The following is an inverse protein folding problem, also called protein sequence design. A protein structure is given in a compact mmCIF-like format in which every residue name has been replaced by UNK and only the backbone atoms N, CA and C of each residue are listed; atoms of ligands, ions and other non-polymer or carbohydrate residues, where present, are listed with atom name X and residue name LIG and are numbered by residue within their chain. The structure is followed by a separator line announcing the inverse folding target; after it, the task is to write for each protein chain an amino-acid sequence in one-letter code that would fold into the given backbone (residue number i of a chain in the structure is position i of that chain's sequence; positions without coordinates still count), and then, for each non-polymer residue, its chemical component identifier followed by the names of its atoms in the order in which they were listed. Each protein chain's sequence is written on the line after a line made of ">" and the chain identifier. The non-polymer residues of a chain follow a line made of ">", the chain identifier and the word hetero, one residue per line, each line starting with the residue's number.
data_IF_986638766526
#
_entry.id   IF_986638766526
#
_cell.length_a   1.000
_cell.length_b   1.000
_cell.length_c   1.000
_cell.angle_alpha   90.00
_cell.angle_beta   90.00
_cell.angle_gamma   90.00
#
_symmetry.space_group_name_H-M   'P 1'
#
loop_
_entity.id
_entity.type
_entity.pdbx_description
1 polymer ?
#
# COMPACT_ATOMS: atom_id res chain seq x y z
N UNK A 1 29.75 17.16 -5.37
CA UNK A 1 29.29 16.87 -4.64
C UNK A 1 28.07 17.56 -4.25
N UNK A 2 26.92 17.59 -4.44
CA UNK A 2 26.02 18.61 -3.52
C UNK A 2 25.25 17.88 -2.73
N UNK A 3 24.50 18.81 -1.46
CA UNK A 3 23.75 18.35 -0.81
C UNK A 3 22.18 17.95 -1.06
N UNK A 4 21.32 17.40 -0.47
CA UNK A 4 19.91 17.49 -0.57
C UNK A 4 19.32 17.63 0.70
N UNK A 5 17.98 18.50 0.37
CA UNK A 5 17.09 19.51 1.72
C UNK A 5 17.34 19.20 2.97
N UNK A 6 17.71 17.40 2.90
CA UNK A 6 17.72 17.01 4.27
C UNK A 6 19.95 16.62 4.51
N UNK A 7 20.66 17.09 3.79
CA UNK A 7 21.89 17.38 4.44
C UNK A 7 22.50 15.95 3.83
N UNK A 8 22.10 14.90 3.25
CA UNK A 8 22.66 13.86 2.59
C UNK A 8 23.34 14.12 1.21
N UNK A 9 24.56 13.56 1.18
CA UNK A 9 25.49 13.94 -0.15
C UNK A 9 24.97 13.42 -1.33
N UNK A 10 24.80 14.21 -2.48
CA UNK A 10 24.46 13.27 -3.66
C UNK A 10 26.12 13.47 -4.78
N UNK A 11 26.63 12.05 -5.55
CA UNK A 11 27.41 12.32 -6.12
C UNK A 11 27.26 13.16 -7.23
N UNK A 12 26.57 14.44 -7.26
CA UNK A 12 26.35 15.28 -8.68
C UNK A 12 27.13 16.80 -8.62
N UNK A 13 27.35 17.21 -9.51
CA UNK A 13 27.12 18.82 -9.22
C UNK A 13 26.42 19.66 -10.04
N UNK A 14 25.43 18.83 -10.83
CA UNK A 14 23.88 19.38 -11.39
C UNK A 14 22.91 19.66 -10.01
N UNK A 15 22.26 20.62 -10.00
CA UNK A 15 21.27 21.32 -9.14
C UNK A 15 19.93 20.73 -9.07
N UNK A 16 19.88 20.64 -11.00
CA UNK A 16 18.57 20.57 -11.09
C UNK A 16 18.49 18.75 -10.59
N UNK A 17 19.14 17.82 -10.48
CA UNK A 17 18.69 16.15 -10.31
C UNK A 17 18.98 16.46 -8.93
N UNK A 18 19.55 17.11 -7.65
CA UNK A 18 19.33 17.03 -6.29
C UNK A 18 17.88 17.90 -6.17
N UNK A 19 17.33 19.18 -6.85
CA UNK A 19 16.19 19.26 -6.89
C UNK A 19 14.98 18.10 -7.12
N UNK A 20 15.15 17.07 -8.06
CA UNK A 20 14.26 16.19 -8.69
C UNK A 20 13.98 15.23 -7.16
N UNK A 21 14.98 14.91 -7.41
CA UNK A 21 15.12 13.71 -6.17
C UNK A 21 14.90 13.94 -5.24
N UNK A 22 14.71 15.71 -4.35
CA UNK A 22 14.59 16.48 -3.19
C UNK A 22 12.63 16.00 -3.54
N UNK A 23 12.33 16.61 -4.76
CA UNK A 23 10.95 16.87 -4.60
C UNK A 23 10.45 15.39 -5.16
N UNK A 24 11.03 14.55 -5.49
CA UNK A 24 10.69 13.08 -5.29
C UNK A 24 10.02 12.27 -3.82
N UNK A 25 11.20 12.85 -3.07
CA UNK A 25 11.20 12.44 -1.73
C UNK A 25 10.12 12.72 -1.10
N UNK A 26 9.90 14.22 -1.46
CA UNK A 26 8.76 15.32 -0.31
C UNK A 26 7.38 14.87 -1.12
N UNK A 27 7.39 14.11 -2.57
CA UNK A 27 6.26 13.45 -2.79
C UNK A 27 6.05 12.48 -1.86
N UNK A 28 6.89 11.54 -1.91
CA UNK A 28 6.73 10.41 -1.59
C UNK A 28 6.16 10.20 0.37
N UNK A 29 6.43 11.28 0.59
CA UNK A 29 6.09 11.16 2.43
C UNK A 29 5.04 12.35 2.68
N UNK A 30 5.08 13.16 1.92
CA UNK A 30 3.86 14.02 1.99
C UNK A 30 2.02 13.77 0.85
N UNK A 31 2.81 12.58 0.14
CA UNK A 31 1.48 12.35 -0.84
C UNK A 31 1.26 13.04 -1.62
N UNK A 32 2.24 13.72 -2.26
CA UNK A 32 2.04 14.91 -3.34
C UNK A 32 1.75 14.09 -4.59
N UNK A 33 0.84 14.29 -5.84
CA UNK A 33 1.06 14.14 -6.85
C UNK A 33 2.20 14.19 -7.89
N UNK A 34 2.87 14.57 -7.29
CA UNK A 34 3.92 15.51 -8.13
C UNK A 34 5.50 14.23 -8.05
N UNK A 35 5.53 13.03 -7.80
CA UNK A 35 6.40 12.40 -7.50
C UNK A 35 7.08 12.00 -9.18
N UNK A 36 6.34 12.26 -10.08
CA UNK A 36 6.86 11.81 -11.73
C UNK A 36 8.12 13.41 -11.33
N UNK A 37 8.47 14.15 -11.10
CA UNK A 37 9.37 15.04 -10.89
C UNK A 37 10.63 14.22 -10.71
N UNK A 38 10.90 12.73 -10.44
CA UNK A 38 12.14 12.57 -10.19
C UNK A 38 12.66 11.82 -11.43
N UNK A 39 11.90 11.93 -12.86
CA UNK A 39 12.06 11.72 -13.97
C UNK A 39 13.37 12.64 -14.66
N UNK A 40 12.95 14.16 -14.13
CA UNK A 40 13.92 15.31 -14.59
C UNK A 40 15.33 14.99 -13.59
N UNK A 41 15.51 14.18 -12.97
CA UNK A 41 16.57 13.84 -12.25
C UNK A 41 17.68 13.03 -13.38
N UNK A 42 17.67 11.90 -13.86
CA UNK A 42 18.41 11.57 -15.16
C UNK A 42 18.04 12.44 -16.06
N UNK A 43 17.17 12.90 -16.34
CA UNK A 43 17.11 13.85 -17.73
C UNK A 43 18.45 15.00 -17.61
N UNK A 44 18.69 15.41 -16.57
CA UNK A 44 19.36 16.36 -16.43
C UNK A 44 20.77 15.82 -16.25
N UNK A 45 21.13 14.91 -15.03
CA UNK A 45 22.82 14.08 -14.97
C UNK A 45 22.47 12.88 -15.55
N UNK A 46 22.73 12.19 -16.74
CA UNK A 46 22.15 10.84 -16.70
C UNK A 46 23.65 10.17 -15.71
N UNK A 47 24.19 10.29 -15.48
CA UNK A 47 25.32 9.31 -14.93
C UNK A 47 25.34 9.54 -13.51
N UNK A 48 24.67 10.12 -12.73
CA UNK A 48 24.25 10.49 -11.05
C UNK A 48 23.47 8.93 -11.03
N UNK A 49 24.10 8.30 -10.15
CA UNK A 49 23.46 6.82 -9.80
C UNK A 49 21.73 7.14 -8.31
N UNK A 50 22.22 8.08 -8.23
CA UNK A 50 20.67 8.44 -7.37
C UNK A 50 19.71 8.39 -7.95
N UNK A 51 20.02 9.93 -8.83
CA UNK A 51 18.95 9.87 -9.87
C UNK A 51 18.21 8.77 -10.62
N UNK A 52 18.95 8.06 -11.41
CA UNK A 52 18.29 6.87 -12.05
C UNK A 52 18.18 5.69 -11.00
N UNK A 53 18.53 5.46 -9.90
CA UNK A 53 18.29 4.52 -8.86
C UNK A 53 16.57 4.98 -8.36
N UNK A 54 16.54 6.54 -8.16
CA UNK A 54 15.16 7.07 -7.67
C UNK A 54 14.09 6.65 -9.00
N UNK A 55 14.34 7.20 -10.18
CA UNK A 55 13.67 7.02 -11.45
C UNK A 55 13.17 5.54 -11.31
N UNK A 56 14.18 4.72 -11.13
CA UNK A 56 13.93 3.05 -10.90
C UNK A 56 12.79 2.49 -9.91
N UNK A 57 12.52 3.51 -9.07
CA UNK A 57 11.99 3.37 -7.87
C UNK A 57 10.38 3.57 -8.29
N UNK A 58 10.35 5.02 -8.80
CA UNK A 58 9.15 5.21 -8.74
C UNK A 58 8.64 4.19 -9.93
N UNK A 59 8.60 4.23 -11.41
CA UNK A 59 8.42 2.73 -12.03
C UNK A 59 7.99 1.65 -11.35
N UNK A 60 8.80 1.23 -10.31
CA UNK A 60 8.51 0.14 -9.46
C UNK A 60 7.18 0.41 -8.05
N UNK A 61 7.12 1.32 -7.83
CA UNK A 61 5.73 2.18 -6.99
C UNK A 61 4.27 1.79 -8.04
N UNK A 62 4.80 1.10 -9.51
CA UNK A 62 3.33 1.10 -10.10
C UNK A 62 2.76 -0.32 -9.87
N UNK A 63 3.27 -0.95 -9.00
CA UNK A 63 2.76 -2.48 -8.79
C UNK A 63 2.26 -3.33 -9.96
N UNK A 64 2.92 -3.27 -11.10
CA UNK A 64 2.24 -4.12 -12.12
C UNK A 64 3.51 -4.79 -12.69
N UNK A 65 2.81 -5.89 -13.61
CA UNK A 65 3.85 -6.73 -14.28
C UNK A 65 5.21 -6.23 -15.08
N UNK A 66 4.85 -4.80 -15.52
CA UNK A 66 5.13 -4.12 -16.34
C UNK A 66 6.77 -3.28 -15.74
N UNK A 67 6.14 -2.58 -14.28
CA UNK A 67 6.71 -1.91 -13.23
C UNK A 67 8.34 -2.28 -13.48
N UNK A 68 8.89 -4.19 -13.31
CA UNK A 68 10.28 -4.26 -13.16
C UNK A 68 10.91 -3.60 -14.58
N UNK A 69 10.34 -4.06 -15.73
CA UNK A 69 10.53 -3.66 -17.12
C UNK A 69 11.10 -2.21 -17.27
N UNK A 70 9.90 -1.72 -16.78
CA UNK A 70 10.06 -0.18 -17.26
C UNK A 70 11.72 0.97 -15.70
N UNK A 71 11.37 0.03 -14.85
CA UNK A 71 12.18 0.06 -13.77
C UNK A 71 13.80 0.03 -14.51
N UNK A 72 14.30 -1.18 -15.34
CA UNK A 72 15.21 -1.88 -16.01
C UNK A 72 16.55 -0.70 -16.40
N UNK A 73 15.83 0.01 -17.67
CA UNK A 73 16.70 1.06 -18.23
C UNK A 73 17.37 1.83 -16.92
N UNK A 74 16.53 2.36 -16.25
CA UNK A 74 17.07 3.45 -14.94
C UNK A 74 18.37 2.47 -14.36
N UNK A 75 17.77 1.35 -13.72
CA UNK A 75 18.92 0.76 -12.60
C UNK A 75 19.82 0.05 -13.64
N UNK A 76 19.95 -0.39 -14.68
CA UNK A 76 20.99 -0.50 -15.24
C UNK A 76 21.84 0.81 -15.82
N UNK A 77 21.19 1.68 -16.21
CA UNK A 77 22.39 2.71 -15.89
C UNK A 77 23.11 3.51 -15.00
N UNK A 78 22.13 3.33 -13.61
CA UNK A 78 23.07 3.56 -11.93
C UNK A 78 23.75 2.49 -12.17
N UNK A 79 24.27 1.48 -12.50
CA UNK A 79 24.79 0.45 -12.29
C UNK A 79 26.23 0.76 -13.24
N UNK A 80 26.18 0.93 -14.25
CA UNK A 80 26.93 1.73 -15.15
C UNK A 80 27.93 2.31 -14.76
N UNK A 81 27.46 3.16 -13.79
CA UNK A 81 28.13 4.61 -13.12
C UNK A 81 28.25 4.52 -11.94
N UNK A 82 28.41 3.11 -10.98
CA UNK A 82 28.55 2.80 -9.95
C UNK A 82 29.34 3.40 -9.23
N UNK A 83 30.74 3.09 -9.87
CA UNK A 83 32.10 3.62 -9.49
C UNK A 83 31.91 5.42 -9.32
N UNK A 84 31.39 5.90 -9.26
CA UNK A 84 30.98 7.72 -9.31
C UNK A 84 29.99 7.25 -7.51
N UNK A 85 29.38 6.92 -7.36
CA UNK A 85 28.94 6.76 -6.01
C UNK A 85 29.36 7.04 -5.15
N UNK A 86 28.45 7.36 -4.40
CA UNK A 86 28.72 7.74 -2.40
C UNK A 86 28.57 6.13 -2.00
N UNK A 87 29.50 5.98 -0.94
CA UNK A 87 28.92 5.00 -0.23
C UNK A 87 27.16 4.49 -0.27
N UNK A 88 26.26 5.58 0.63
CA UNK A 88 24.87 5.40 0.81
C UNK A 88 24.18 5.24 -0.91
N UNK A 89 24.81 6.14 -1.87
CA UNK A 89 23.94 5.80 -3.10
C UNK A 89 23.94 4.77 -3.42
N UNK A 90 25.61 3.98 -3.60
CA UNK A 90 25.71 2.48 -4.17
C UNK A 90 24.97 1.82 -3.36
N UNK A 91 24.43 1.84 -1.90
CA UNK A 91 23.55 0.93 -1.03
C UNK A 91 22.64 1.03 -1.83
N UNK A 92 21.71 2.29 -1.76
CA UNK A 92 20.32 2.58 -2.66
C UNK A 92 20.15 2.09 -3.88
N UNK A 93 21.52 2.21 -4.67
CA UNK A 93 20.85 1.32 -6.18
C UNK A 93 21.05 0.29 -6.34
N UNK A 94 21.91 -0.71 -5.11
CA UNK A 94 21.47 -1.99 -4.65
C UNK A 94 20.54 -2.01 -4.20
N UNK A 95 19.36 -1.66 -2.94
CA UNK A 95 18.59 -1.74 -2.60
C UNK A 95 17.31 -1.59 -3.59
N UNK A 96 17.41 -0.44 -4.71
CA UNK A 96 16.54 -0.65 -5.62
C UNK A 96 16.64 -1.75 -6.99
N UNK A 97 18.02 -2.31 -7.34
CA UNK A 97 18.33 -3.40 -7.99
C UNK A 97 17.52 -4.68 -7.49
N UNK A 98 17.64 -4.94 -6.04
CA UNK A 98 17.42 -5.94 -5.78
C UNK A 98 15.44 -5.78 -5.26
N UNK A 99 15.17 -4.53 -5.57
CA UNK A 99 13.39 -4.68 -5.58
C UNK A 99 13.36 -5.14 -7.26
N UNK A 100 13.93 -4.45 -8.08
CA UNK A 100 13.96 -4.59 -9.65
C UNK A 100 13.73 -6.06 -10.09
N UNK A 101 14.78 -6.76 -9.27
CA UNK A 101 14.72 -8.17 -9.30
C UNK A 101 14.13 -9.06 -8.29
N UNK A 102 13.18 -8.64 -7.56
CA UNK A 102 12.36 -9.23 -6.94
C UNK A 102 13.07 -9.78 -5.67
N UNK A 103 14.10 -9.65 -5.53
CA UNK A 103 14.82 -9.96 -4.06
C UNK A 103 14.25 -9.02 -2.75
N UNK A 104 13.00 -8.64 -2.11
CA UNK A 104 13.13 -7.69 -1.39
C UNK A 104 13.25 -7.97 -0.47
N UNK A 105 13.59 -9.04 0.68
CA UNK A 105 14.82 -9.55 1.50
C UNK A 105 15.96 -8.66 1.36
N UNK A 106 16.42 -8.87 0.33
CA UNK A 106 17.88 -8.20 0.23
C UNK A 106 17.69 -6.64 0.04
N UNK A 107 16.53 -6.10 -0.68
CA UNK A 107 16.03 -4.56 -0.70
C UNK A 107 16.08 -3.95 1.03
N UNK A 108 15.52 -4.81 1.58
CA UNK A 108 15.60 -4.14 2.90
C UNK A 108 16.38 -4.28 3.80
N UNK A 109 17.38 -4.87 3.82
CA UNK A 109 19.20 -5.55 4.30
C UNK A 109 19.93 -4.22 3.42
N UNK A 110 19.24 -3.99 2.64
CA UNK A 110 20.21 -1.96 2.32
C UNK A 110 19.98 -1.41 2.58
N UNK A 111 18.42 -1.13 2.83
CA UNK A 111 17.73 -0.08 3.47
C UNK A 111 18.32 0.30 5.10
N UNK A 112 18.40 -1.15 5.81
CA UNK A 112 18.71 -1.03 6.91
C UNK A 112 20.08 -0.48 6.99
N UNK A 113 21.21 -1.43 6.02
CA UNK A 113 22.39 -0.84 6.45
C UNK A 113 22.71 0.39 6.14
N UNK A 114 21.81 1.11 5.44
CA UNK A 114 21.87 2.47 5.16
C UNK A 114 21.39 3.21 6.32
N UNK A 115 20.60 2.93 7.09
CA UNK A 115 20.15 3.51 8.12
C UNK A 115 20.56 3.18 9.23
N UNK A 116 21.77 2.11 9.46
CA UNK A 116 22.80 1.98 10.54
C UNK A 116 23.75 3.41 10.15
N UNK A 117 23.60 3.99 9.39
CA UNK A 117 24.72 5.32 9.07
C UNK A 117 24.13 6.10 8.50
N UNK A 118 22.64 6.47 8.04
CA UNK A 118 21.93 7.20 8.00
C UNK A 118 20.87 7.26 8.71
N UNK A 119 20.64 7.37 9.76
CA UNK A 119 19.34 7.02 9.97
C UNK A 119 17.97 7.51 10.10
N UNK A 120 18.41 9.29 9.53
CA UNK A 120 17.60 10.24 9.11
C UNK A 120 16.72 10.32 7.68
N UNK A 121 17.79 8.96 7.09
CA UNK A 121 17.13 9.39 5.55
C UNK A 121 16.03 8.77 5.09
N UNK A 122 14.97 9.57 5.12
CA UNK A 122 13.55 9.55 4.59
C UNK A 122 12.94 8.78 3.72
N UNK A 123 13.66 9.21 2.36
CA UNK A 123 13.53 8.37 1.76
C UNK A 123 13.55 6.74 1.48
N UNK A 124 14.31 6.44 2.23
CA UNK A 124 15.08 4.79 2.72
C UNK A 124 13.72 4.24 3.77
N UNK A 125 13.76 5.16 4.55
CA UNK A 125 12.63 5.03 5.33
C UNK A 125 11.09 4.50 5.09
N UNK A 126 11.17 5.39 3.93
CA UNK A 126 9.58 5.21 3.50
C UNK A 126 9.78 4.27 2.12
N UNK A 127 10.77 3.89 1.36
CA UNK A 127 10.46 2.61 0.26
C UNK A 127 10.41 1.55 1.39
N UNK A 128 11.22 1.38 2.32
CA UNK A 128 11.12 0.09 3.31
C UNK A 128 10.24 0.17 3.87
N UNK A 129 9.48 0.90 4.32
CA UNK A 129 8.33 0.93 5.05
C UNK A 129 7.18 0.49 4.12
N UNK A 130 7.17 0.54 3.08
CA UNK A 130 6.49 0.27 2.18
C UNK A 130 6.70 -1.32 1.40
N UNK A 131 8.05 -2.12 1.51
CA UNK A 131 8.33 -3.44 1.11
C UNK A 131 7.52 -4.17 2.95
N UNK A 132 7.98 -3.50 3.99
CA UNK A 132 7.20 -4.52 5.02
C UNK A 132 6.01 -4.56 5.57
N UNK A 133 5.49 -3.23 4.45
CA UNK A 133 3.87 -3.17 4.54
C UNK A 133 3.57 -4.17 3.61
N UNK A 134 4.03 -4.29 2.29
CA UNK A 134 3.79 -5.14 1.78
C UNK A 134 3.99 -6.93 1.76
N UNK A 135 5.08 -7.01 2.98
CA UNK A 135 5.17 -8.42 3.41
C UNK A 135 4.51 -8.31 4.82
N UNK A 136 3.50 -7.98 5.17
CA UNK A 136 3.05 -7.95 6.63
C UNK A 136 3.90 -8.33 7.56
N UNK A 137 5.66 -7.51 7.56
CA UNK A 137 6.18 -7.13 8.72
C UNK A 137 5.82 -5.63 9.24
N UNK A 138 4.96 -6.19 10.33
CA UNK A 138 5.04 -5.06 11.05
C UNK A 138 5.70 -4.11 11.86
N UNK A 139 7.11 -5.32 12.65
CA UNK A 139 7.98 -5.22 13.03
C UNK A 139 9.07 -4.38 12.45
N UNK A 140 9.42 -4.35 11.33
CA UNK A 140 10.07 -3.78 9.86
C UNK A 140 9.51 -1.99 10.06
N UNK A 141 8.08 -2.31 9.82
CA UNK A 141 7.25 -0.79 9.61
C UNK A 141 7.99 0.16 10.69
N UNK A 142 8.02 -0.39 11.90
CA UNK A 142 8.03 0.13 13.35
C UNK A 142 9.38 0.52 12.99
N UNK A 143 10.12 -0.68 12.97
CA UNK A 143 11.51 0.18 13.33
C UNK A 143 12.37 0.75 12.69
N UNK A 144 12.16 0.73 11.11
CA UNK A 144 12.20 1.36 10.15
C UNK A 144 11.39 3.50 10.77
N UNK A 145 10.00 3.44 10.93
CA UNK A 145 9.61 4.58 11.83
C UNK A 145 9.76 5.25 12.74
N UNK A 146 10.86 4.44 13.80
CA UNK A 146 10.91 4.68 15.06
C UNK A 146 12.72 4.90 15.43
N UNK A 147 13.36 4.29 13.91
CA UNK A 147 14.50 4.92 13.99
C UNK A 147 14.77 6.09 13.60
N UNK A 148 14.15 6.83 12.44
CA UNK A 148 13.90 8.20 11.49
C UNK A 148 13.57 9.17 12.76
N UNK A 149 12.63 8.77 13.56
CA UNK A 149 11.61 9.44 14.32
C UNK A 149 12.79 9.31 15.23
N UNK A 150 13.21 8.85 16.12
CA UNK A 150 14.58 8.81 17.16
C UNK A 150 15.73 9.68 17.17
N UNK A 151 16.24 9.68 15.78
CA UNK A 151 17.11 10.56 14.77
C UNK A 151 16.77 12.30 14.90
N UNK A 152 15.63 12.25 13.92
CA UNK A 152 15.02 13.38 14.28
C UNK A 152 13.44 13.78 14.44
N UNK A 153 13.17 13.88 15.98
CA UNK A 153 11.82 14.12 16.42
C UNK A 153 11.22 15.44 15.74
N UNK A 154 11.74 16.15 15.57
CA UNK A 154 10.87 17.33 15.00
C UNK A 154 10.48 17.48 13.86
N UNK A 155 10.86 16.06 12.71
CA UNK A 155 10.01 16.22 11.56
C UNK A 155 8.79 15.52 11.22
N UNK A 156 7.64 16.28 11.02
CA UNK A 156 6.32 15.64 11.60
C UNK A 156 6.26 14.20 10.38
N UNK A 157 6.91 13.99 9.78
CA UNK A 157 6.27 13.48 8.49
C UNK A 157 7.23 11.76 9.24
N UNK A 158 8.34 12.22 9.71
CA UNK A 158 8.93 10.58 10.33
C UNK A 158 8.11 10.62 11.92
N UNK A 159 7.60 11.22 12.56
CA UNK A 159 6.65 10.85 13.83
C UNK A 159 5.52 10.59 13.64
N UNK A 160 4.54 10.67 11.82
CA UNK A 160 3.47 10.03 11.46
C UNK A 160 3.98 9.01 10.51
N UNK A 161 5.16 8.40 10.32
CA UNK A 161 5.18 7.29 9.92
C UNK A 161 5.81 6.32 11.20
N UNK A 162 6.12 7.13 12.41
CA UNK A 162 6.24 5.99 13.41
C UNK A 162 5.29 5.59 13.83
N UNK A 163 4.13 7.17 14.30
CA UNK A 163 2.85 6.48 14.73
C UNK A 163 1.63 4.80 13.90
N UNK A 164 2.31 5.15 12.63
CA UNK A 164 1.87 3.92 11.89
C UNK A 164 2.41 2.54 11.98
N UNK A 165 4.26 2.67 12.88
CA UNK A 165 4.71 1.41 12.72
C UNK A 165 4.10 1.09 14.61
N UNK A 166 3.72 2.11 15.13
CA UNK A 166 3.25 1.54 16.67
C UNK A 166 1.79 1.08 16.66
N UNK A 167 0.81 1.64 15.75
CA UNK A 167 -0.55 1.20 15.39
C UNK A 167 -0.49 -0.45 14.98
N UNK A 168 0.09 -0.86 13.59
CA UNK A 168 0.45 -1.80 13.35
C UNK A 168 1.46 -2.91 13.92
N UNK A 169 1.72 -2.45 15.21
CA UNK A 169 2.30 -3.31 15.83
C UNK A 169 1.73 -3.67 17.70
N UNK A 170 0.34 -2.93 17.60
CA UNK A 170 -0.62 -2.72 18.52
C UNK A 170 -0.22 -1.99 19.44
N UNK A 171 0.51 -1.01 19.79
CA UNK A 171 1.00 -0.08 20.52
C UNK A 171 -0.13 1.08 20.33
N UNK A 172 -1.34 1.46 20.61
CA UNK A 172 -2.20 1.64 20.41
C UNK A 172 -2.30 3.28 20.86
N UNK A 173 -1.78 3.37 22.23
CA UNK A 173 -1.96 4.63 22.81
C UNK A 173 -1.05 5.24 22.87
N UNK A 174 0.68 4.81 22.33
CA UNK A 174 1.41 5.38 21.62
C UNK A 174 1.33 5.83 20.50
N UNK A 175 0.45 5.30 19.21
CA UNK A 175 0.39 5.21 17.63
C UNK A 175 -0.78 6.88 18.19
N UNK A 176 -1.49 6.89 19.14
CA UNK A 176 -2.56 8.10 19.00
C UNK A 176 -1.54 9.03 19.05
N UNK A 177 -0.54 9.07 20.47
CA UNK A 177 -0.04 10.52 20.75
C UNK A 177 0.93 11.17 19.86
N UNK A 178 1.39 9.73 18.84
CA UNK A 178 2.38 10.53 18.11
C UNK A 178 1.81 10.80 16.60
N UNK A 179 0.46 10.61 16.32
CA UNK A 179 -0.41 10.66 14.99
C UNK A 179 -0.95 11.99 15.56
N UNK A 180 -1.41 12.15 16.99
CA UNK A 180 -1.61 13.54 17.11
C UNK A 180 -0.68 14.98 17.22
N UNK A 181 0.07 14.75 17.69
CA UNK A 181 1.52 15.36 17.70
C UNK A 181 2.09 15.50 16.29
N UNK A 182 2.08 14.88 15.34
CA UNK A 182 2.41 14.87 13.89
C UNK A 182 1.36 15.95 13.02
N UNK A 183 0.01 15.71 13.61
CA UNK A 183 -0.89 16.42 13.04
C UNK A 183 -0.81 18.31 13.46
N UNK A 184 -0.62 18.11 14.84
CA UNK A 184 -0.51 19.42 15.30
C UNK A 184 0.43 20.23 14.47
N UNK A 185 1.62 19.66 15.12
CA UNK A 185 2.70 19.95 14.16
C UNK A 185 2.66 20.15 12.97
N UNK A 186 2.06 19.47 11.86
CA UNK A 186 1.56 19.39 10.53
C UNK A 186 0.56 19.21 10.37
N UNK A 187 -0.30 20.43 10.25
CA UNK A 187 -2.01 19.85 10.10
C UNK A 187 -2.38 19.15 8.63
N UNK A 188 -1.39 19.98 7.71
CA UNK A 188 -1.51 19.00 6.41
C UNK A 188 -0.83 17.58 6.20
N UNK A 189 -0.69 16.45 7.02
CA UNK A 189 0.10 15.80 7.12
C UNK A 189 -1.22 14.36 6.88
N UNK A 190 -1.11 13.94 5.59
CA UNK A 190 -2.08 12.83 4.98
C UNK A 190 -2.07 12.06 5.55
N UNK A 191 -0.95 11.21 5.81
CA UNK A 191 -0.27 9.96 6.33
C UNK A 191 -0.58 9.95 8.18
N UNK A 192 -0.34 10.78 8.92
CA UNK A 192 -0.84 11.26 10.04
C UNK A 192 -2.16 11.24 10.36
N UNK A 193 -2.84 11.63 9.82
CA UNK A 193 -4.69 11.70 9.56
C UNK A 193 -4.46 10.07 9.59
N UNK A 194 -4.36 9.27 8.01
CA UNK A 194 -4.41 7.91 8.18
C UNK A 194 -4.00 6.97 9.58
N UNK A 195 -2.59 7.10 9.98
CA UNK A 195 -2.55 6.54 10.87
C UNK A 195 -3.32 6.56 12.42
N UNK A 196 -3.85 8.25 12.70
CA UNK A 196 -5.06 8.41 13.81
C UNK A 196 -5.82 7.56 13.21
N UNK A 197 -6.55 7.63 11.97
CA UNK A 197 -7.88 6.69 11.68
C UNK A 197 -7.74 5.35 11.55
N UNK A 198 -6.60 4.67 11.42
CA UNK A 198 -6.25 3.28 11.82
C UNK A 198 -6.66 2.98 13.28
N UNK A 199 -5.76 3.74 14.47
CA UNK A 199 -6.51 3.79 15.93
C UNK A 199 -7.29 3.57 16.33
N UNK A 200 -8.43 4.77 15.60
CA UNK A 200 -9.86 4.84 16.07
C UNK A 200 -10.73 4.22 15.21
N UNK A 201 -10.29 3.11 14.24
CA UNK A 201 -10.74 1.99 13.95
C UNK A 201 -10.77 1.18 14.79
N UNK A 202 -9.48 0.73 15.11
CA UNK A 202 -9.31 -0.61 16.24
C UNK A 202 -9.71 -0.17 17.24
N UNK A 203 -10.19 0.67 17.79
CA UNK A 203 -10.55 1.27 18.92
C UNK A 203 -12.44 0.80 18.92
N UNK A 204 -12.48 0.94 18.01
CA UNK A 204 -14.73 0.95 17.43
C UNK A 204 -14.85 2.52 17.85
N UNK A 205 -14.02 3.28 17.44
CA UNK A 205 -14.21 4.67 17.90
C UNK A 205 -14.95 5.52 16.52
N UNK A 206 -15.59 4.94 16.15
CA UNK A 206 -16.05 5.39 14.53
C UNK A 206 -16.78 6.43 14.30
N UNK A 207 -17.25 6.74 15.38
CA UNK A 207 -18.29 8.70 15.44
C UNK A 207 -16.73 9.21 15.65
N UNK A 208 -15.75 9.04 16.42
CA UNK A 208 -14.20 10.06 16.42
C UNK A 208 -13.38 10.11 15.19
N UNK A 209 -13.73 8.72 14.69
CA UNK A 209 -13.30 8.76 13.14
C UNK A 209 -13.45 9.95 12.38
N UNK A 210 -15.21 9.34 12.27
CA UNK A 210 -15.56 9.98 11.27
C UNK A 210 -15.44 11.95 11.26
N UNK A 211 -15.79 11.97 13.09
CA UNK A 211 -15.53 13.60 12.74
C UNK A 211 -14.24 14.00 12.76
N UNK A 212 -13.23 13.23 12.60
CA UNK A 212 -11.85 13.63 12.75
C UNK A 212 -11.51 13.95 11.19
N UNK A 213 -11.80 12.34 10.69
CA UNK A 213 -11.53 12.93 9.00
C UNK A 213 -12.25 13.92 8.47
N UNK A 214 -13.52 13.86 8.36
CA UNK A 214 -14.51 15.09 7.72
C UNK A 214 -13.99 16.20 8.22
N UNK A 215 -13.41 16.63 9.39
CA UNK A 215 -12.66 17.89 10.19
C UNK A 215 -11.28 18.27 8.85
N UNK A 216 -10.50 17.33 8.52
CA UNK A 216 -9.43 17.36 8.15
C UNK A 216 -9.44 17.01 6.49
N UNK A 217 -9.86 16.92 6.27
CA UNK A 217 -10.68 16.76 4.92
C UNK A 217 -10.36 17.59 3.59
N UNK A 218 -10.34 18.87 4.10
CA UNK A 218 -9.75 19.75 3.36
C UNK A 218 -7.98 20.09 2.99
N UNK A 219 -7.48 19.33 3.90
CA UNK A 219 -5.63 19.04 3.83
C UNK A 219 -5.74 18.16 2.00
N UNK A 220 -7.05 17.21 1.61
CA UNK A 220 -6.16 16.27 1.51
C UNK A 220 -6.67 17.10 -0.60
N UNK A 221 -6.61 17.87 -1.10
CA UNK A 221 -7.32 18.21 -2.13
C UNK A 221 -5.90 18.42 -3.49
N UNK A 222 -4.77 18.08 -2.96
CA UNK A 222 -3.57 18.10 -3.53
C UNK A 222 -2.60 17.18 -3.10
N UNK A 223 -3.15 15.84 -2.53
CA UNK A 223 -3.07 14.72 -2.43
C UNK A 223 -2.69 13.91 -3.63
N UNK A 224 -1.85 12.64 -3.65
CA UNK A 224 -1.89 11.68 -4.51
C UNK A 224 -3.02 11.24 -4.93
N UNK A 225 -4.10 10.63 -5.90
CA UNK A 225 -4.71 9.47 -5.77
C UNK A 225 -4.94 8.46 -4.93
N UNK A 226 -3.97 8.18 -4.35
CA UNK A 226 -3.66 7.76 -3.51
C UNK A 226 -4.12 7.58 -1.89
N UNK A 227 -3.24 8.72 -1.78
CA UNK A 227 -3.89 9.44 -0.53
C UNK A 227 -5.21 10.07 -0.64
N UNK A 228 -6.00 10.33 -0.88
CA UNK A 228 -7.04 11.59 -1.40
C UNK A 228 -7.54 10.11 -1.16
N UNK A 229 -7.69 8.98 -2.05
CA UNK A 229 -8.89 8.26 -2.11
C UNK A 229 -8.90 7.11 -0.95
N UNK A 230 -7.72 6.97 -0.28
CA UNK A 230 -7.48 6.33 0.73
C UNK A 230 -8.06 6.75 2.24
N UNK A 231 -7.61 7.83 2.47
CA UNK A 231 -8.32 8.69 3.83
C UNK A 231 -9.90 8.77 3.86
N UNK A 232 -10.26 9.03 2.08
CA UNK A 232 -11.83 9.09 2.09
C UNK A 232 -12.14 7.56 2.18
N UNK A 233 -12.04 6.52 1.63
CA UNK A 233 -12.03 5.32 2.19
C UNK A 233 -12.18 4.73 3.45
N UNK A 234 -11.22 5.56 4.34
CA UNK A 234 -11.34 5.28 5.88
C UNK A 234 -12.59 6.11 6.12
N UNK A 235 -12.77 7.31 6.18
CA UNK A 235 -14.26 8.04 6.00
C UNK A 235 -15.55 7.33 6.08
N UNK A 236 -15.22 6.63 4.60
CA UNK A 236 -16.31 5.42 4.50
C UNK A 236 -16.53 4.49 5.50
N UNK A 237 -15.16 3.81 5.44
CA UNK A 237 -15.41 2.88 7.43
C UNK A 237 -15.80 3.31 8.50
N UNK A 238 -15.56 4.34 8.54
CA UNK A 238 -16.31 4.66 9.73
C UNK A 238 -17.63 5.08 9.74
N UNK A 239 -17.85 5.87 8.57
CA UNK A 239 -19.73 5.68 8.30
C UNK A 239 -20.52 4.70 8.51
N UNK A 240 -19.71 3.53 7.58
CA UNK A 240 -19.89 1.86 7.74
C UNK A 240 -20.26 1.55 9.63
N UNK A 241 -18.92 1.76 10.52
CA UNK A 241 -18.61 1.60 11.73
C UNK A 241 -19.93 2.50 12.75
N UNK A 242 -20.79 3.80 11.97
CA UNK A 242 -21.96 4.40 12.48
C UNK A 242 -23.37 3.60 11.95
N UNK A 243 -23.67 2.52 11.42
CA UNK A 243 -24.37 2.23 11.10
C UNK A 243 -25.36 3.19 9.53
N UNK A 244 -24.37 4.04 8.92
CA UNK A 244 -24.55 4.97 8.50
C UNK A 244 -24.31 4.03 6.74
N UNK A 245 -24.60 2.99 6.33
CA UNK A 245 -24.80 2.67 5.10
C UNK A 245 -24.62 3.49 3.36
N UNK A 246 -25.35 3.98 3.68
CA UNK A 246 -25.89 4.95 3.18
C UNK A 246 -24.93 5.70 2.53
N UNK A 247 -24.68 6.34 3.60
CA UNK A 247 -23.27 7.39 3.56
C UNK A 247 -22.04 7.24 3.12
N UNK A 248 -21.97 5.92 3.61
CA UNK A 248 -20.35 5.36 2.80
C UNK A 248 -20.97 4.83 1.65
N UNK A 249 -21.46 4.55 0.90
CA UNK A 249 -21.67 4.74 -0.62
C UNK A 249 -21.99 6.06 -1.48
N UNK A 250 -22.84 7.01 -0.70
CA UNK A 250 -22.31 8.21 -0.93
C UNK A 250 -20.53 8.89 -1.27
N UNK A 251 -20.39 8.65 -0.20
CA UNK A 251 -18.75 8.98 -0.20
C UNK A 251 -17.87 7.68 -1.07
N UNK A 252 -18.21 6.78 -1.75
CA UNK A 252 -17.59 5.89 -2.34
C UNK A 252 -17.98 6.33 -4.14
N UNK A 253 -19.08 7.31 -4.29
CA UNK A 253 -19.37 8.44 -5.18
C UNK A 253 -18.55 9.20 -5.48
N UNK A 254 -18.70 10.32 -4.50
CA UNK A 254 -18.14 11.13 -4.62
C UNK A 254 -16.27 11.18 -4.57
N UNK A 255 -15.64 10.33 -4.01
CA UNK A 255 -14.23 10.48 -3.30
C UNK A 255 -13.35 8.96 -3.69
N UNK A 256 -14.03 8.24 -3.18
CA UNK A 256 -13.25 6.70 -3.70
C UNK A 256 -12.92 6.49 -5.14
N UNK A 257 -13.92 6.49 -6.03
CA UNK A 257 -14.13 5.83 -7.30
C UNK A 257 -13.85 7.13 -7.86
N UNK A 258 -13.56 8.12 -7.72
CA UNK A 258 -13.11 9.36 -8.65
C UNK A 258 -11.77 10.16 -9.18
N UNK A 259 -10.75 10.21 -8.41
CA UNK A 259 -9.25 10.32 -8.86
C UNK A 259 -8.46 9.07 -9.54
N UNK A 260 -8.21 9.51 -10.86
CA UNK A 260 -7.33 9.14 -11.41
C UNK A 260 -7.13 7.37 -11.08
N UNK A 261 -8.46 6.91 -11.64
CA UNK A 261 -8.49 5.43 -11.44
C UNK A 261 -7.95 4.41 -12.24
N UNK A 262 -6.93 4.91 -12.33
CA UNK A 262 -5.60 4.21 -13.94
C UNK A 262 -4.82 3.49 -12.63
N UNK A 263 -4.93 4.23 -11.73
CA UNK A 263 -3.62 3.70 -10.63
C UNK A 263 -4.53 2.72 -10.02
N UNK A 264 -3.86 1.80 -9.22
CA UNK A 264 -3.97 0.68 -8.50
C UNK A 264 -4.82 0.76 -7.08
N UNK A 265 -4.30 1.37 -6.55
CA UNK A 265 -4.88 1.67 -5.15
C UNK A 265 -6.35 2.39 -5.02
N UNK A 266 -6.61 3.11 -5.50
CA UNK A 266 -7.85 3.59 -5.61
C UNK A 266 -8.93 2.25 -6.04
N UNK A 267 -8.58 1.47 -7.39
CA UNK A 267 -9.10 0.13 -7.71
C UNK A 267 -9.28 -0.68 -6.31
N UNK A 268 -8.55 -0.78 -5.16
CA UNK A 268 -8.51 -1.85 -4.46
C UNK A 268 -9.26 -1.21 -3.18
N UNK A 269 -9.31 0.13 -3.22
CA UNK A 269 -10.11 0.72 -2.22
C UNK A 269 -11.90 0.85 -3.02
N UNK A 270 -12.20 0.53 -3.93
CA UNK A 270 -13.21 0.76 -4.06
C UNK A 270 -13.86 -0.46 -4.40
N UNK A 271 -12.87 -1.89 -4.63
CA UNK A 271 -13.38 -3.07 -4.19
C UNK A 271 -13.54 -3.62 -3.00
N UNK A 272 -12.85 -3.22 -2.19
CA UNK A 272 -12.86 -3.30 -0.62
C UNK A 272 -14.16 -2.80 0.08
N UNK A 273 -14.55 -1.49 -0.48
CA UNK A 273 -15.42 -0.58 -0.18
C UNK A 273 -17.15 -0.80 -0.62
N UNK A 274 -16.91 -1.75 -1.88
CA UNK A 274 -18.22 -2.23 -2.16
C UNK A 274 -18.05 -3.83 -1.82
N UNK A 275 -17.35 -4.32 -1.71
CA UNK A 275 -17.53 -5.98 -0.74
C UNK A 275 -18.14 -5.29 0.64
N UNK A 276 -17.76 -4.47 1.72
CA UNK A 276 -18.39 -4.25 2.54
C UNK A 276 -19.40 -3.90 2.74
N UNK A 277 -19.91 -3.10 1.55
CA UNK A 277 -21.29 -2.50 1.72
C UNK A 277 -22.15 -3.71 1.28
N UNK A 278 -21.88 -4.48 0.23
CA UNK A 278 -22.83 -5.41 0.18
C UNK A 278 -22.76 -6.57 1.61
N UNK A 279 -21.65 -6.61 2.36
CA UNK A 279 -22.14 -7.70 3.58
C UNK A 279 -22.82 -6.66 4.51
N UNK A 280 -23.04 -5.73 4.60
CA UNK A 280 -23.90 -4.79 5.08
C UNK A 280 -25.28 -4.66 4.64
N UNK A 281 -25.60 -5.64 3.30
CA UNK A 281 -27.32 -5.61 2.78
C UNK A 281 -27.42 -4.80 1.94
N UNK A 282 -26.09 -3.58 1.49
CA UNK A 282 -26.56 -2.60 0.72
C UNK A 282 -26.45 -2.76 -0.64
N UNK A 283 -27.57 -2.23 -1.64
CA UNK A 283 -27.49 -2.43 -2.97
C UNK A 283 -26.66 -1.20 -3.60
N UNK A 284 -25.52 -2.04 -4.05
CA UNK A 284 -24.14 -1.26 -4.65
C UNK A 284 -24.75 -0.79 -6.42
N UNK A 285 -25.51 -1.40 -6.76
CA UNK A 285 -26.11 -1.48 -8.27
C UNK A 285 -25.18 -1.86 -9.24
N UNK A 286 -24.89 -0.98 -10.11
CA UNK A 286 -23.42 -1.03 -10.87
C UNK A 286 -22.28 -0.61 -10.71
N UNK A 287 -21.67 -0.49 -9.39
CA UNK A 287 -20.31 -0.18 -9.44
C UNK A 287 -19.40 -1.06 -9.48
N UNK A 288 -19.58 -1.90 -9.41
CA UNK A 288 -18.75 -3.28 -9.58
C UNK A 288 -18.28 -3.50 -10.83
N UNK A 289 -19.31 -3.26 -12.20
CA UNK A 289 -18.58 -2.90 -13.54
C UNK A 289 -17.56 -2.02 -13.83
N UNK A 290 -17.24 -1.09 -13.46
CA UNK A 290 -16.25 -0.18 -13.44
C UNK A 290 -15.23 -0.22 -13.15
N UNK A 291 -15.13 -0.95 -11.92
CA UNK A 291 -13.77 -1.32 -11.19
C UNK A 291 -13.15 -2.78 -11.77
N UNK A 292 -14.34 -3.49 -12.77
CA UNK A 292 -14.08 -4.77 -12.86
C UNK A 292 -13.17 -4.60 -14.25
N UNK A 293 -13.92 -3.07 -14.86
CA UNK A 293 -13.26 -3.02 -16.26
C UNK A 293 -11.77 -2.72 -15.85
N UNK A 294 -11.30 -2.45 -15.16
CA UNK A 294 -9.93 -1.96 -14.39
C UNK A 294 -9.05 -3.41 -13.95
N UNK A 295 -9.76 -3.92 -12.95
CA UNK A 295 -9.18 -5.27 -12.69
C UNK A 295 -9.00 -6.03 -13.77
N UNK A 296 -9.51 -6.27 -14.62
CA UNK A 296 -9.46 -6.93 -15.74
C UNK A 296 -7.43 -6.97 -16.11
N UNK A 297 -7.16 -5.75 -16.08
CA UNK A 297 -5.65 -5.75 -17.03
C UNK A 297 -4.87 -6.32 -15.69
N UNK A 298 -5.38 -6.50 -14.83
CA UNK A 298 -3.91 -6.80 -13.66
C UNK A 298 -4.53 -8.45 -13.72
N UNK A 299 -4.82 -9.60 -14.52
CA UNK A 299 -5.35 -10.85 -14.33
C UNK A 299 -4.09 -12.16 -13.88
N UNK A 300 -2.82 -11.02 -15.01
CA UNK A 300 -1.51 -11.62 -14.67
C UNK A 300 -0.37 -10.99 -13.91
N UNK A 301 -0.71 -10.32 -12.89
CA UNK A 301 0.62 -9.59 -12.42
C UNK A 301 0.99 -9.99 -11.37
N UNK A 302 0.60 -10.38 -10.29
CA UNK A 302 0.88 -11.54 -9.17
C UNK A 302 1.60 -10.95 -8.30
N UNK A 303 2.09 -9.60 -8.42
CA UNK A 303 2.87 -8.36 -7.51
C UNK A 303 2.56 -8.79 -5.97
N UNK A 304 1.47 -8.71 -5.93
CA UNK A 304 1.32 -8.53 -4.67
C UNK A 304 -0.47 -9.12 -4.56
N UNK A 305 -0.13 -10.08 -3.22
CA UNK A 305 -1.60 -10.82 -3.03
C UNK A 305 -2.61 -10.72 -2.63
N UNK A 306 -2.40 -9.02 -1.84
CA UNK A 306 -3.63 -8.70 -1.48
C UNK A 306 -4.46 -7.85 -2.63
N UNK A 307 -3.44 -7.35 -3.26
CA UNK A 307 -3.97 -6.73 -4.57
C UNK A 307 -4.76 -7.76 -5.23
N UNK A 308 -4.27 -8.41 -5.81
CA UNK A 308 -4.84 -10.15 -6.52
C UNK A 308 -6.10 -9.70 -6.09
N UNK A 309 -5.98 -10.34 -4.54
CA UNK A 309 -7.69 -10.50 -3.83
C UNK A 309 -8.29 -9.34 -4.15
N UNK A 310 -8.27 -8.60 -4.14
CA UNK A 310 -9.37 -7.25 -4.43
C UNK A 310 -9.79 -7.16 -5.87
N UNK A 311 -9.14 -7.25 -6.85
CA UNK A 311 -8.85 -7.30 -8.77
C UNK A 311 -9.87 -8.21 -8.68
N UNK A 312 -9.28 -9.38 -8.12
CA UNK A 312 -10.73 -11.74 -7.66
C UNK A 312 -11.99 -10.99 -7.67
N UNK A 313 -12.54 -10.24 -6.48
CA UNK A 313 -13.18 -9.63 -5.85
C UNK A 313 -14.32 -8.37 -6.93
N UNK A 314 -13.20 -7.71 -7.51
CA UNK A 314 -14.25 -6.39 -8.47
C UNK A 314 -14.42 -7.40 -9.67
N UNK A 315 -13.87 -8.84 -10.01
CA UNK A 315 -14.25 -9.44 -11.87
C UNK A 315 -15.75 -9.92 -11.17
N UNK A 316 -15.46 -11.08 -9.61
CA UNK A 316 -16.20 -12.12 -9.26
C UNK A 316 -17.77 -10.53 -8.54
N UNK A 317 -17.64 -9.33 -8.44
CA UNK A 317 -18.18 -8.50 -8.29
C UNK A 317 -19.08 -8.29 -8.99
N UNK A 318 -18.96 -8.12 -10.13
CA UNK A 318 -19.40 -7.70 -11.77
C UNK A 318 -19.90 -8.47 -12.71
N UNK A 319 -19.70 -10.07 -12.20
CA UNK A 319 -20.44 -11.38 -12.57
C UNK A 319 -19.47 -11.61 -13.40
N UNK A 320 -18.38 -11.29 -13.70
CA UNK A 320 -17.46 -11.27 -14.69
C UNK A 320 -16.64 -13.00 -14.20
N UNK A 321 -17.16 -14.51 -14.36
CA UNK A 321 -16.57 -15.16 -13.76
C UNK A 321 -15.86 -15.69 -14.80
N UNK A 322 -16.30 -16.07 -16.40
CA UNK A 322 -15.10 -16.38 -16.69
C UNK A 322 -13.21 -15.43 -16.80
N UNK A 323 -13.65 -14.32 -16.73
CA UNK A 323 -12.38 -13.85 -16.26
C UNK A 323 -11.89 -13.69 -14.64
N UNK A 324 -12.40 -13.98 -13.64
CA UNK A 324 -12.39 -14.24 -12.21
C UNK A 324 -11.93 -15.68 -12.30
N UNK A 325 -12.29 -16.58 -13.16
CA UNK A 325 -11.63 -17.94 -13.09
C UNK A 325 -10.27 -18.13 -13.74
N UNK A 326 -10.22 -17.31 -14.75
CA UNK A 326 -8.83 -16.76 -15.82
C UNK A 326 -7.94 -16.35 -14.84
N UNK A 327 -8.43 -15.56 -13.78
CA UNK A 327 -7.46 -15.10 -12.83
C UNK A 327 -6.76 -15.90 -11.98
N UNK A 328 -8.09 -16.50 -11.05
CA UNK A 328 -7.60 -18.03 -10.12
C UNK A 328 -6.77 -18.98 -10.88
N UNK A 329 -6.74 -19.27 -12.35
CA UNK A 329 -5.92 -20.27 -12.77
C UNK A 329 -4.45 -19.93 -12.99
N UNK A 330 -4.14 -18.32 -13.61
CA UNK A 330 -2.82 -17.68 -13.27
C UNK A 330 -2.54 -17.80 -12.27
N UNK A 331 -3.36 -17.45 -10.61
CA UNK A 331 -2.53 -17.19 -9.27
C UNK A 331 -2.17 -18.72 -9.14
N UNK A 332 -3.25 -20.21 -9.65
CA UNK A 332 -2.60 -21.78 -9.39
C UNK A 332 -1.06 -21.94 -10.11
N UNK A 333 -1.10 -21.30 -10.83
CA UNK A 333 0.32 -21.38 -11.68
C UNK A 333 1.40 -20.13 -10.98
N UNK A 334 0.99 -19.32 -10.65
CA UNK A 334 1.98 -18.29 -9.90
C UNK A 334 2.21 -18.69 -8.12
N UNK A 335 1.45 -19.61 -7.50
CA UNK A 335 1.33 -20.25 -5.96
C UNK A 335 2.62 -21.22 -6.47
N UNK A 336 2.29 -21.69 -7.80
CA UNK A 336 2.80 -23.24 -8.08
C UNK A 336 4.51 -22.93 -8.46
N UNK A 337 5.02 -21.61 -8.63
CA UNK A 337 6.05 -21.23 -9.25
C UNK A 337 6.89 -21.07 -7.97
N UNK A 338 6.18 -20.05 -6.78
CA UNK A 338 6.51 -19.59 -5.60
C UNK A 338 6.88 -20.29 -4.39
N UNK A 339 5.84 -21.71 -4.97
CA UNK A 339 6.21 -22.26 -3.69
C UNK A 339 7.67 -23.60 -3.80
N UNK A 340 7.94 -23.33 -5.45
CA UNK A 340 9.25 -24.17 -6.07
C UNK A 340 10.44 -23.01 -5.23
N UNK A 341 9.97 -22.12 -5.12
CA UNK A 341 11.05 -20.62 -4.60
C UNK A 341 10.74 -20.88 -2.98
N UNK A 342 10.49 -21.51 -2.39
CA UNK A 342 10.08 -21.61 -0.80
C UNK A 342 9.08 -20.61 -0.51
N UNK A 343 8.67 -20.23 -1.06
CA UNK A 343 7.87 -19.06 -0.85
C UNK A 343 6.33 -19.66 -0.62
N UNK A 344 5.89 -19.55 0.19
CA UNK A 344 4.40 -20.59 1.10
C UNK A 344 3.35 -20.29 0.97
N UNK A 345 3.94 -18.36 1.13
CA UNK A 345 2.44 -17.82 1.67
C UNK A 345 1.34 -17.80 -0.19
N UNK A 346 1.83 -17.46 -1.04
CA UNK A 346 1.18 -17.81 -2.20
C UNK A 346 0.21 -19.12 -2.67
N UNK A 347 0.52 -20.24 -2.06
CA UNK A 347 0.06 -21.59 -1.69
C UNK A 347 -0.77 -21.69 -0.75
N UNK A 348 -0.33 -21.03 0.61
CA UNK A 348 -1.13 -21.22 1.48
C UNK A 348 -2.21 -20.74 2.05
N UNK A 349 -2.33 -19.03 1.67
CA UNK A 349 -2.31 -17.94 1.84
C UNK A 349 -3.08 -17.88 1.11
N UNK A 350 -2.81 -16.97 0.28
CA UNK A 350 -4.04 -16.35 -1.06
C UNK A 350 -4.60 -16.99 -1.85
N UNK A 351 -3.89 -18.24 -2.15
CA UNK A 351 -5.17 -19.33 -3.18
C UNK A 351 -6.60 -19.51 -2.33
N UNK A 352 -6.10 -20.28 -0.99
CA UNK A 352 -7.53 -20.11 -0.29
C UNK A 352 -8.45 -19.01 -0.29
N UNK A 353 -7.97 -17.64 -0.18
CA UNK A 353 -8.46 -16.70 0.11
C UNK A 353 -9.27 -16.30 -0.98
N UNK A 354 -8.41 -16.40 -2.14
CA UNK A 354 -9.00 -16.10 -3.58
C UNK A 354 -10.34 -17.30 -3.57
N UNK A 355 -10.30 -18.68 -3.54
CA UNK A 355 -11.36 -19.80 -3.21
C UNK A 355 -12.53 -19.18 -2.58
N UNK A 356 -12.19 -18.75 -1.72
CA UNK A 356 -13.47 -18.18 -0.07
C UNK A 356 -13.51 -16.89 -0.83
N UNK A 357 -13.02 -15.87 -1.74
CA UNK A 357 -13.89 -15.06 -2.44
C UNK A 357 -14.58 -15.36 -3.07
N UNK A 358 -14.51 -16.09 -3.96
CA UNK A 358 -15.15 -17.09 -5.25
C UNK A 358 -16.58 -17.60 -4.77
N UNK A 359 -16.28 -18.65 -3.90
CA UNK A 359 -17.18 -19.21 -3.10
C UNK A 359 -18.16 -18.30 -2.75
N UNK A 360 -17.72 -17.19 -1.71
CA UNK A 360 -18.60 -16.45 -1.03
C UNK A 360 -19.37 -15.82 -2.48
N UNK A 361 -18.78 -15.54 -3.33
CA UNK A 361 -19.65 -14.60 -4.23
C UNK A 361 -20.52 -15.53 -5.28
N UNK A 362 -20.08 -16.93 -5.41
CA UNK A 362 -20.85 -18.01 -5.94
C UNK A 362 -22.35 -18.13 -4.64
N UNK A 363 -22.16 -17.92 -3.67
CA UNK A 363 -23.25 -18.54 -2.65
C UNK A 363 -23.15 -20.35 -1.80
N UNK A 364 -21.78 -20.60 -2.16
CA UNK A 364 -21.02 -21.29 -1.56
C UNK A 364 -20.73 -20.94 -0.43
N UNK A 365 -21.60 -20.94 0.67
CA UNK A 365 -21.40 -20.18 2.09
C UNK A 365 -19.98 -21.39 2.84
N UNK A 366 -20.12 -22.76 2.86
CA UNK A 366 -19.65 -23.66 3.18
C UNK A 366 -18.21 -23.57 2.89
N UNK A 367 -17.80 -23.83 1.49
CA UNK A 367 -16.65 -23.84 1.00
C UNK A 367 -16.01 -22.02 0.78
N UNK A 368 -16.82 -21.29 1.45
CA UNK A 368 -16.32 -20.13 1.31
C UNK A 368 -15.79 -19.92 3.01
N UNK A 369 -16.37 -20.37 3.89
CA UNK A 369 -15.85 -20.30 5.26
C UNK A 369 -14.70 -21.48 5.28
N UNK A 370 -14.81 -23.08 5.04
CA UNK A 370 -13.72 -23.41 5.20
C UNK A 370 -12.03 -22.76 4.50
N UNK A 371 -12.28 -21.60 3.21
CA UNK A 371 -11.23 -21.42 2.65
C UNK A 371 -10.55 -20.31 3.05
N UNK A 372 -11.92 -19.37 3.41
CA UNK A 372 -11.29 -18.33 4.47
C UNK A 372 -10.42 -18.47 5.67
N UNK A 373 -11.00 -19.62 6.61
CA UNK A 373 -10.88 -20.05 7.81
C UNK A 373 -9.49 -20.67 7.23
N UNK A 374 -8.85 -21.56 6.07
CA UNK A 374 -7.72 -22.06 6.03
C UNK A 374 -6.85 -20.29 5.62
N UNK A 375 -7.06 -19.37 5.79
CA UNK A 375 -6.25 -18.62 4.67
C UNK A 375 -6.25 -17.49 5.88
N UNK A 376 -7.21 -17.15 6.87
CA UNK A 376 -7.21 -15.96 7.93
C UNK A 376 -5.68 -15.69 8.67
N UNK A 377 -5.12 -16.78 8.99
CA UNK A 377 -3.71 -17.04 10.38
C UNK A 377 -2.71 -16.52 9.63
N UNK A 378 -2.49 -16.29 8.02
CA UNK A 378 -1.27 -16.10 7.65
C UNK A 378 -1.94 -14.74 7.05
N UNK A 379 -3.19 -14.27 6.84
CA UNK A 379 -3.53 -13.01 5.90
C UNK A 379 -2.69 -12.10 5.79
N UNK A 380 -1.70 -11.67 7.02
CA UNK A 380 -1.03 -10.58 6.95
C UNK A 380 -0.06 -10.99 5.95
N UNK A 381 0.78 -12.05 5.73
CA UNK A 381 1.80 -11.86 4.57
C UNK A 381 1.43 -11.24 3.46
N UNK A 382 -0.02 -11.02 3.31
CA UNK A 382 -0.64 -10.73 1.50
C UNK A 382 -0.45 -9.12 1.82
N UNK A 383 -0.54 -8.50 2.41
CA UNK A 383 0.16 -7.19 2.59
C UNK A 383 -1.11 -6.18 3.29
N UNK A 384 -1.72 -5.26 3.55
CA UNK A 384 -2.40 -4.51 3.35
C UNK A 384 -2.23 -4.03 5.36
N UNK A 385 -3.33 -3.23 5.90
CA UNK A 385 -3.12 -3.25 7.34
C UNK A 385 -4.78 -3.52 7.57
N UNK A 386 -4.19 -3.16 8.98
CA UNK A 386 -5.24 -4.59 9.47
C UNK A 386 -6.38 -4.17 9.63
N UNK A 387 -7.31 -2.61 9.24
CA UNK A 387 -8.13 -2.23 8.77
C UNK A 387 -8.78 -3.23 7.43
N UNK A 388 -8.05 -3.06 6.25
CA UNK A 388 -7.72 -3.63 5.37
C UNK A 388 -8.28 -4.94 5.15
N UNK A 389 -7.43 -5.83 5.81
CA UNK A 389 -7.82 -6.78 5.91
C UNK A 389 -9.00 -7.62 6.76
N UNK A 390 -9.47 -6.88 7.77
CA UNK A 390 -10.79 -6.98 8.23
C UNK A 390 -11.73 -7.41 7.56
N UNK A 391 -11.69 -6.83 6.43
CA UNK A 391 -12.83 -7.50 5.20
C UNK A 391 -12.83 -9.11 5.33
N UNK A 392 -11.98 -9.67 5.37
CA UNK A 392 -11.48 -11.37 5.26
C UNK A 392 -12.54 -11.77 5.86
N UNK A 393 -12.00 -11.58 7.25
CA UNK A 393 -12.79 -11.86 8.53
C UNK A 393 -14.25 -11.58 8.46
N UNK A 394 -14.57 -10.74 8.16
CA UNK A 394 -16.14 -10.16 8.01
C UNK A 394 -16.75 -11.13 7.22
N UNK A 395 -16.20 -11.10 6.11
CA UNK A 395 -16.65 -12.56 5.06
C UNK A 395 -16.82 -13.86 5.54
N UNK A 396 -15.86 -14.23 6.13
CA UNK A 396 -16.31 -15.99 6.78
C UNK A 396 -17.00 -15.73 8.04
N UNK A 397 -17.04 -14.48 9.22
CA UNK A 397 -18.20 -14.27 9.89
C UNK A 397 -19.60 -14.65 8.94
N UNK A 398 -19.70 -13.90 7.56
CA UNK A 398 -20.64 -13.68 6.81
C UNK A 398 -21.00 -15.19 6.51
N UNK A 399 -20.04 -15.61 5.98
CA UNK A 399 -19.83 -17.11 5.04
C UNK A 399 -20.70 -18.18 6.37
N UNK A 400 -19.56 -18.24 7.54
CA UNK A 400 -20.80 -18.75 8.85
C UNK A 400 -21.58 -18.93 9.34
N UNK A 401 -22.41 -17.75 8.79
CA UNK A 401 -23.80 -17.77 9.68
C UNK A 401 -24.76 -18.42 8.57
N UNK A 402 -24.36 -17.74 7.20
CA UNK A 402 -25.09 -18.34 6.23
C UNK A 402 -25.06 -20.01 5.70
N UNK A 403 -24.05 -20.26 5.76
CA UNK A 403 -23.70 -21.81 5.66
C UNK A 403 -24.31 -22.40 6.76
N UNK A 404 -24.88 -22.32 7.88
CA UNK A 404 -25.75 -23.36 9.21
C UNK A 404 -27.33 -22.71 8.72
N UNK A 405 -27.87 -21.67 7.63
CA UNK A 405 -29.16 -22.01 7.06
C UNK A 405 -28.86 -22.86 6.26
N UNK A 406 -28.03 -22.81 5.24
CA UNK A 406 -28.33 -23.79 4.37
C UNK A 406 -28.37 -25.58 4.98
N UNK A 407 -27.60 -25.20 5.52
CA UNK A 407 -27.82 -26.53 6.17
C UNK A 407 -29.38 -27.30 7.22
N UNK A 408 -29.60 -26.13 7.44
CA UNK A 408 -30.96 -26.58 7.83
C UNK A 408 -32.65 -26.48 7.50
#
# INVERSE_FOLDING_TARGET
>A
MLECSRGLQIATDVPQAVAAIDGFTHALIAHTDTALVVLDAPEADPECVEANAAAAALMMFGETRHSASEARPFIDEAFTHIGKATPREDMFARAVGAWVSGDIPLALRYHAAILEQWPADILNIKIAQHHCFNRGDATGIRWFGETGHRHDPDCAYLEGMYAFGLEQTGDLDGAERAARAACERLPRNPWAHHALAHVLFTRQQHLQALAFLHRESHHWDDCSSFMYTHNWWHTALAALGTGCAEDALELYDAHVWTRDINQIQPQVNAASLLARLELQGVDVGTRWEPVARKARTHIHDHVNGYLDLHFLMALAGAGQDARALSMLASLEDHAARRLNEGDLTWQYVILPAARGILAHRHGDMQTAAINLETALPGLHLAGGSHAQRALFADMLTHAREHARTQAA
#
